data_IF_538237672378
#
_entry.id   IF_538237672378
#
_cell.length_a   1.000
_cell.length_b   1.000
_cell.length_c   1.000
_cell.angle_alpha   90.00
_cell.angle_beta   90.00
_cell.angle_gamma   90.00
#
_symmetry.space_group_name_H-M   'P 1'
#
loop_
_entity.id
_entity.type
_entity.pdbx_description
1 polymer ?
#
# COMPACT_ATOMS: atom_id res chain seq x y z
N UNK A 1 -4.74 17.87 9.23
CA UNK A 1 -3.44 17.90 8.65
C UNK A 1 -2.96 17.81 7.27
N UNK A 2 -2.00 18.41 6.89
CA UNK A 2 -1.53 18.23 5.71
C UNK A 2 -1.36 16.26 5.04
N UNK A 3 -1.86 16.15 3.87
CA UNK A 3 -1.86 15.09 3.57
C UNK A 3 -0.57 14.74 2.46
N UNK A 4 0.67 14.38 2.98
CA UNK A 4 1.88 14.37 2.35
C UNK A 4 2.21 12.61 1.73
N UNK A 5 2.64 12.21 0.61
CA UNK A 5 2.92 10.71 0.00
C UNK A 5 4.02 10.93 -1.28
N UNK A 6 4.30 9.39 -1.01
CA UNK A 6 5.04 9.16 -2.51
C UNK A 6 4.65 7.77 -3.34
N UNK A 7 5.15 6.88 -4.36
CA UNK A 7 4.47 5.77 -4.45
C UNK A 7 5.41 5.16 -3.97
N UNK A 8 4.81 3.61 -3.19
CA UNK A 8 5.48 3.06 -2.46
C UNK A 8 5.41 1.71 -3.26
N UNK A 9 6.30 0.59 -3.33
CA UNK A 9 6.67 -0.24 -3.26
C UNK A 9 5.86 -1.27 -3.12
N UNK A 10 4.75 -2.35 -3.80
CA UNK A 10 4.15 -3.06 -3.28
C UNK A 10 5.33 -4.58 -3.16
N UNK A 11 6.66 -4.73 -3.56
CA UNK A 11 7.10 -5.98 -4.01
C UNK A 11 7.60 -7.01 -2.75
N UNK A 12 7.42 -6.43 -1.69
CA UNK A 12 7.66 -6.84 -0.33
C UNK A 12 6.40 -7.40 0.22
N UNK A 13 5.29 -7.40 -0.28
CA UNK A 13 3.76 -7.69 0.39
C UNK A 13 3.42 -6.23 0.30
N UNK A 14 1.83 -6.30 0.31
CA UNK A 14 0.92 -4.96 0.64
C UNK A 14 0.61 -4.05 1.25
N UNK A 15 0.47 -5.22 2.60
CA UNK A 15 0.83 -4.54 4.01
C UNK A 15 2.36 -3.43 4.58
N UNK A 16 3.13 -4.20 3.65
CA UNK A 16 4.95 -3.03 4.20
C UNK A 16 4.21 -1.51 3.63
N UNK A 17 3.20 -1.57 2.88
CA UNK A 17 3.30 -0.30 2.13
C UNK A 17 3.35 1.03 3.63
N UNK A 18 2.43 0.53 4.97
CA UNK A 18 2.51 0.94 5.76
C UNK A 18 3.19 1.44 6.61
N UNK A 19 4.56 0.34 6.74
CA UNK A 19 5.65 0.29 7.14
C UNK A 19 6.66 1.77 6.47
N UNK A 20 6.76 0.88 5.31
CA UNK A 20 7.12 2.36 4.45
C UNK A 20 6.75 3.54 4.86
N UNK A 21 5.85 4.18 4.85
CA UNK A 21 4.88 4.99 4.78
C UNK A 21 5.77 5.58 6.08
N UNK A 22 5.48 4.90 7.43
CA UNK A 22 6.12 5.58 8.56
C UNK A 22 7.44 6.10 8.79
N UNK A 23 8.28 4.82 8.23
CA UNK A 23 9.64 5.16 8.15
C UNK A 23 10.03 6.79 7.12
N UNK A 24 9.32 6.55 5.79
CA UNK A 24 9.56 7.87 5.00
C UNK A 24 8.55 9.19 5.79
N UNK A 25 7.93 8.90 6.62
CA UNK A 25 7.19 9.78 7.68
C UNK A 25 6.29 10.59 7.04
N UNK A 26 5.70 9.83 5.56
CA UNK A 26 4.32 10.15 4.96
C UNK A 26 3.27 9.31 5.19
N UNK A 27 2.35 9.97 5.07
CA UNK A 27 0.27 10.10 5.35
C UNK A 27 -0.56 9.57 4.48
N UNK A 28 -0.01 9.30 3.03
CA UNK A 28 -0.91 9.33 2.12
C UNK A 28 0.09 9.05 0.91
N UNK A 29 0.18 7.63 0.48
CA UNK A 29 1.04 6.58 -0.41
C UNK A 29 0.08 6.64 -1.73
N UNK A 30 0.80 6.45 -2.72
CA UNK A 30 0.55 5.95 -3.99
C UNK A 30 0.79 4.41 -4.09
N UNK A 31 0.37 3.65 -4.56
CA UNK A 31 0.83 1.75 -5.06
C UNK A 31 0.29 1.30 -5.97
N UNK A 32 0.63 0.51 -6.89
CA UNK A 32 0.69 -0.23 -7.97
C UNK A 32 -0.86 -1.37 -7.33
N UNK A 33 -1.60 -1.72 -8.16
CA UNK A 33 -2.34 -2.82 -7.96
C UNK A 33 -1.88 -4.21 -8.04
N UNK A 34 -0.65 -4.40 -8.66
CA UNK A 34 0.35 -5.70 -9.34
C UNK A 34 2.00 -5.16 -9.33
N UNK A 35 2.42 -6.03 -9.99
CA UNK A 35 3.71 -5.43 -10.51
C UNK A 35 3.16 -4.84 -11.96
N UNK A 36 3.65 -3.36 -12.27
CA UNK A 36 3.40 -2.93 -13.83
C UNK A 36 4.42 -3.65 -14.90
N UNK A 37 4.95 -4.24 -14.70
CA UNK A 37 6.32 -5.14 -15.44
C UNK A 37 5.73 -6.67 -15.84
N UNK A 38 4.30 -6.94 -15.88
CA UNK A 38 3.31 -8.07 -15.67
C UNK A 38 2.18 -8.11 -15.98
N UNK A 39 1.65 -8.86 -16.99
CA UNK A 39 0.06 -9.11 -17.39
C UNK A 39 -0.28 -9.94 -16.77
N UNK A 40 0.53 -11.09 -16.19
CA UNK A 40 -0.20 -12.01 -15.13
C UNK A 40 0.16 -11.78 -13.74
N UNK A 41 -1.05 -11.49 -12.55
CA UNK A 41 -0.79 -11.70 -11.36
C UNK A 41 -1.81 -12.41 -10.64
N UNK A 42 -1.29 -12.94 -9.40
CA UNK A 42 -2.48 -13.45 -8.24
C UNK A 42 -3.04 -12.03 -7.38
N UNK A 43 -3.94 -12.69 -7.09
CA UNK A 43 -4.71 -11.43 -5.93
C UNK A 43 -3.99 -12.11 -4.80
N UNK A 44 -3.79 -11.13 -3.74
CA UNK A 44 -3.51 -11.34 -2.64
C UNK A 44 -4.38 -12.08 -1.60
N UNK A 45 -3.85 -13.31 -1.08
CA UNK A 45 -4.48 -14.41 -0.03
C UNK A 45 -5.41 -13.49 1.30
N UNK A 46 -6.22 -14.14 1.91
CA UNK A 46 -7.26 -13.51 2.45
C UNK A 46 -6.66 -12.66 4.12
N UNK A 47 -5.52 -13.59 4.18
CA UNK A 47 -4.55 -13.20 5.57
C UNK A 47 -4.08 -11.75 5.01
N UNK A 48 -3.49 -11.72 4.03
CA UNK A 48 -2.78 -10.18 3.38
C UNK A 48 -3.61 -9.26 3.42
N UNK A 49 -5.09 -9.86 3.02
CA UNK A 49 -6.17 -8.91 2.47
C UNK A 49 -6.72 -8.32 3.82
N UNK A 50 -6.41 -9.11 4.80
CA UNK A 50 -7.36 -8.88 6.27
C UNK A 50 -5.95 -8.11 6.93
N UNK A 51 -5.35 -8.38 7.12
CA UNK A 51 -4.18 -7.74 7.73
C UNK A 51 -3.97 -6.44 7.02
N UNK A 52 -4.13 -5.98 5.96
CA UNK A 52 -3.99 -4.82 4.90
C UNK A 52 -5.13 -3.67 5.68
N UNK A 53 -6.21 -4.63 5.52
CA UNK A 53 -7.70 -3.86 5.88
C UNK A 53 -7.91 -3.56 7.55
N UNK A 54 -6.62 -4.15 8.72
CA UNK A 54 -6.75 -3.93 9.59
C UNK A 54 -5.97 -2.96 10.04
N UNK A 55 -4.56 -2.80 9.34
CA UNK A 55 -3.22 -1.18 9.24
C UNK A 55 -4.15 -0.25 8.63
N UNK A 56 -5.13 0.10 7.80
CA UNK A 56 -5.59 0.49 6.94
C UNK A 56 -6.45 1.83 8.00
N UNK A 57 -7.57 0.73 9.01
CA UNK A 57 -8.11 1.12 10.03
C UNK A 57 -7.72 1.58 11.33
N UNK A 58 -6.70 1.62 11.74
CA UNK A 58 -5.53 1.52 12.72
C UNK A 58 -4.86 2.72 13.00
N UNK A 59 -4.00 2.77 11.59
CA UNK A 59 -2.89 3.78 11.27
C UNK A 59 -3.74 5.10 10.30
N UNK A 60 -3.13 5.89 10.87
CA UNK A 60 -3.74 7.22 9.75
C UNK A 60 -2.62 7.58 8.74
N UNK A 61 -2.17 6.62 7.97
CA UNK A 61 -1.74 6.39 6.81
C UNK A 61 -3.00 6.04 5.90
N UNK A 62 -3.60 7.17 4.85
CA UNK A 62 -4.89 7.42 4.26
C UNK A 62 -5.53 8.70 3.56
N UNK A 63 -5.56 9.03 2.73
CA UNK A 63 -5.77 7.40 1.64
C UNK A 63 -4.82 6.94 1.01
N UNK A 64 -4.78 5.23 1.20
CA UNK A 64 -3.81 4.71 -0.57
C UNK A 64 -4.18 5.15 -1.64
N UNK A 65 -3.76 5.14 -2.22
CA UNK A 65 -3.89 5.51 -3.94
C UNK A 65 -3.69 4.24 -4.77
N UNK A 66 -4.29 3.91 -5.67
CA UNK A 66 -4.16 3.02 -6.61
C UNK A 66 -3.37 3.53 -8.44
N UNK A 67 -2.27 3.83 -8.58
CA UNK A 67 -2.00 3.59 -9.94
C UNK A 67 -2.28 2.16 -10.70
N UNK A 68 -2.92 2.31 -11.46
CA UNK A 68 -2.91 1.17 -11.90
C UNK A 68 -1.81 0.70 -12.84
N UNK A 69 -1.57 -0.78 -13.33
CA UNK A 69 -0.22 -1.47 -13.24
C UNK A 69 -0.10 -1.45 -14.69
#
# INVERSE_FOLDING_TARGET
MLRLGVHLSISKGLSKVFDLARELGCNCPQIFSHSPRSWRFELPNEEEVERFKQRYRVEDIKPIFVHQS
#
